data_IF_472776264301
#
_entry.id   IF_472776264301
#
_cell.length_a   1.000
_cell.length_b   1.000
_cell.length_c   1.000
_cell.angle_alpha   90.00
_cell.angle_beta   90.00
_cell.angle_gamma   90.00
#
_symmetry.space_group_name_H-M   'P 1'
#
loop_
_entity.id
_entity.type
_entity.pdbx_description
1 polymer ?
#
# COMPACT_ATOMS: atom_id res chain seq x y z
N UNK A 1 -4.28 19.94 -29.18
CA UNK A 1 -4.92 18.56 -28.46
C UNK A 1 -3.60 17.79 -28.37
N UNK A 2 -3.17 17.83 -26.77
CA UNK A 2 -2.13 17.11 -26.12
C UNK A 2 -1.79 17.52 -24.94
N UNK A 3 -2.68 17.43 -23.89
CA UNK A 3 -2.06 17.40 -22.36
C UNK A 3 -1.33 16.53 -21.92
N UNK A 4 -0.13 16.83 -22.11
CA UNK A 4 1.12 16.49 -21.63
C UNK A 4 0.44 16.42 -20.09
N UNK A 5 0.15 14.66 -19.52
CA UNK A 5 -0.01 14.12 -18.24
C UNK A 5 1.03 14.58 -17.31
N UNK A 6 1.63 15.06 -16.80
CA UNK A 6 2.65 15.63 -16.26
C UNK A 6 2.14 14.12 -14.86
N UNK A 7 3.04 13.00 -15.00
CA UNK A 7 2.35 12.03 -14.03
C UNK A 7 3.32 12.78 -12.29
N UNK A 8 2.65 12.80 -11.66
CA UNK A 8 2.83 13.28 -10.74
C UNK A 8 3.98 12.51 -9.65
N UNK A 9 3.93 10.86 -10.23
CA UNK A 9 4.99 10.32 -8.90
C UNK A 9 6.25 10.14 -9.23
N UNK A 10 6.93 11.28 -10.28
CA UNK A 10 8.49 10.98 -10.61
C UNK A 10 9.00 12.29 -10.08
N UNK A 11 9.16 12.69 -8.85
CA UNK A 11 9.75 14.01 -8.52
C UNK A 11 10.12 13.75 -6.62
N UNK A 12 11.16 13.25 -6.40
CA UNK A 12 11.24 13.28 -4.85
C UNK A 12 10.82 12.33 -4.00
N UNK A 13 11.19 11.34 -3.91
CA UNK A 13 10.23 10.24 -3.32
C UNK A 13 10.60 10.34 -1.98
N UNK A 14 9.64 11.59 -1.33
CA UNK A 14 10.06 11.10 0.57
C UNK A 14 8.97 9.93 0.65
N UNK A 15 9.23 8.94 1.20
CA UNK A 15 8.41 7.60 1.49
C UNK A 15 6.83 7.89 1.86
N UNK A 16 6.19 7.80 0.42
CA UNK A 16 4.72 7.81 0.77
C UNK A 16 4.31 6.98 2.07
N UNK A 17 3.82 7.20 3.22
CA UNK A 17 3.48 6.51 4.14
C UNK A 17 1.63 5.60 3.71
N UNK A 18 1.57 4.98 4.42
CA UNK A 18 -0.10 4.16 4.21
C UNK A 18 -0.77 5.30 4.81
N UNK A 19 -0.61 6.11 5.42
CA UNK A 19 -1.55 6.84 5.68
C UNK A 19 -1.70 8.16 5.17
N UNK A 20 -1.05 8.56 4.45
CA UNK A 20 -0.61 9.54 3.37
C UNK A 20 -1.62 8.96 1.93
N UNK A 21 -1.32 7.77 1.29
CA UNK A 21 -2.03 6.98 0.38
C UNK A 21 -3.56 6.78 0.57
N UNK A 22 -3.86 6.22 1.87
CA UNK A 22 -5.41 6.78 2.20
C UNK A 22 -5.83 8.01 2.04
N UNK A 23 -4.87 9.00 2.47
CA UNK A 23 -5.38 10.47 2.03
C UNK A 23 -5.75 11.20 0.62
N UNK A 24 -4.90 10.58 0.15
CA UNK A 24 -4.46 10.79 -1.37
C UNK A 24 -5.79 9.74 -1.73
N UNK A 25 -5.87 8.95 -2.10
CA UNK A 25 -6.98 7.72 -2.36
C UNK A 25 -8.29 8.59 -1.99
N UNK A 26 -8.56 8.51 -0.57
CA UNK A 26 -10.27 9.45 0.00
C UNK A 26 -9.97 10.56 -1.03
N UNK A 27 -9.05 11.78 -1.06
CA UNK A 27 -9.48 12.82 -2.08
C UNK A 27 -9.63 12.62 -3.43
N UNK A 28 -9.04 11.44 -4.39
CA UNK A 28 -9.40 11.26 -5.82
C UNK A 28 -10.89 10.42 -5.33
N UNK A 29 -11.28 9.82 -4.99
CA UNK A 29 -12.50 9.07 -4.54
C UNK A 29 -13.90 10.32 -4.12
N UNK A 30 -13.30 11.04 -3.64
CA UNK A 30 -14.41 12.37 -3.27
C UNK A 30 -14.23 13.61 -4.18
N UNK A 31 -13.89 13.38 -5.71
CA UNK A 31 -14.11 14.10 -6.63
C UNK A 31 -12.60 15.11 -6.53
N UNK A 32 -11.76 14.94 -5.48
CA UNK A 32 -10.84 15.77 -5.21
C UNK A 32 -10.93 17.01 -4.40
N UNK A 33 -11.97 16.55 -3.35
CA UNK A 33 -12.49 17.35 -2.59
C UNK A 33 -11.93 16.88 -0.95
N UNK A 34 -10.90 17.72 -0.67
CA UNK A 34 -10.64 17.48 1.15
C UNK A 34 -12.05 17.82 2.18
N UNK A 35 -12.36 18.79 1.82
CA UNK A 35 -13.87 18.91 2.63
C UNK A 35 -14.98 17.72 2.47
N UNK A 36 -15.21 17.21 1.22
CA UNK A 36 -15.78 16.27 0.62
C UNK A 36 -15.65 14.61 1.63
N UNK A 37 -13.88 14.83 2.02
CA UNK A 37 -13.55 13.48 2.61
C UNK A 37 -13.83 13.77 4.26
N UNK A 38 -13.93 14.81 4.77
CA UNK A 38 -14.57 15.14 6.12
C UNK A 38 -16.59 14.89 6.11
N UNK A 39 -17.08 15.19 5.23
CA UNK A 39 -18.05 14.64 5.51
C UNK A 39 -18.58 13.51 4.50
N UNK A 40 -17.36 13.01 4.36
CA UNK A 40 -17.85 11.18 4.06
C UNK A 40 -18.69 10.49 5.27
N UNK A 41 -19.52 9.99 4.99
CA UNK A 41 -20.08 9.20 5.94
C UNK A 41 -20.44 7.62 5.77
N UNK A 42 -19.45 7.12 5.21
CA UNK A 42 -19.34 5.76 4.67
C UNK A 42 -18.52 4.83 6.15
N UNK A 43 -19.42 4.80 6.88
CA UNK A 43 -18.45 4.52 7.99
C UNK A 43 -18.02 2.82 7.87
N UNK A 44 -18.70 2.27 6.98
CA UNK A 44 -18.17 1.05 6.44
C UNK A 44 -16.96 0.49 5.61
N UNK A 45 -16.48 1.66 5.14
CA UNK A 45 -15.44 1.39 4.64
C UNK A 45 -14.21 1.03 5.10
N UNK A 46 -13.43 0.49 5.10
CA UNK A 46 -12.19 -0.07 5.77
C UNK A 46 -11.37 1.04 5.90
N UNK A 47 -11.29 2.18 4.75
CA UNK A 47 -10.11 3.06 5.11
C UNK A 47 -10.98 4.36 6.24
N UNK A 48 -12.15 4.32 6.72
CA UNK A 48 -13.16 5.64 7.15
C UNK A 48 -12.47 6.50 8.39
N UNK A 49 -11.86 5.57 9.41
CA UNK A 49 -11.08 6.23 10.09
C UNK A 49 -9.67 6.33 10.16
N UNK A 50 -9.54 6.48 8.87
CA UNK A 50 -7.95 6.87 8.37
C UNK A 50 -7.99 8.41 7.01
N UNK A 51 -9.62 8.17 6.46
CA UNK A 51 -9.49 9.16 5.40
C UNK A 51 -8.92 10.76 5.83
N UNK A 52 -8.53 10.99 6.96
CA UNK A 52 -8.42 12.25 7.44
C UNK A 52 -7.10 12.36 7.03
N UNK A 53 -5.98 11.17 7.20
CA UNK A 53 -4.48 11.13 7.11
C UNK A 53 -3.81 11.53 8.53
N UNK A 54 -4.00 11.04 9.32
CA UNK A 54 -3.95 10.85 10.62
C UNK A 54 -3.52 9.83 11.44
N UNK A 55 -2.76 10.17 12.25
CA UNK A 55 -2.63 8.16 12.90
C UNK A 55 -3.33 7.94 13.99
N UNK A 56 -4.06 6.61 13.72
CA UNK A 56 -5.03 6.26 14.84
C UNK A 56 -4.57 5.36 15.80
N UNK A 57 -3.98 5.83 17.02
CA UNK A 57 -3.54 4.79 18.16
C UNK A 57 -4.90 3.84 18.55
N UNK A 58 -6.14 4.17 18.19
CA UNK A 58 -7.28 2.98 18.74
C UNK A 58 -7.46 2.14 17.94
N UNK A 59 -7.06 2.54 16.31
CA UNK A 59 -7.85 1.68 15.24
C UNK A 59 -7.21 0.28 15.40
N UNK A 60 -8.10 -0.76 15.44
CA UNK A 60 -7.74 -2.00 15.76
C UNK A 60 -7.45 -2.71 14.84
N UNK A 61 -6.84 -1.76 13.87
CA UNK A 61 -6.13 -2.64 12.55
C UNK A 61 -5.05 -0.96 11.89
N UNK A 62 -4.23 -1.53 11.48
CA UNK A 62 -2.73 -0.52 10.72
C UNK A 62 -3.30 -0.15 9.66
N UNK A 63 -3.15 1.27 9.54
CA UNK A 63 -3.40 1.58 7.80
C UNK A 63 -3.17 1.04 6.57
N UNK A 64 -1.98 0.20 6.64
CA UNK A 64 -1.81 -1.27 5.82
C UNK A 64 -2.63 -2.14 6.03
N UNK A 65 -2.88 -2.76 6.91
CA UNK A 65 -4.02 -3.78 7.08
C UNK A 65 -5.31 -3.36 6.45
N UNK A 66 -5.95 -1.82 6.90
CA UNK A 66 -7.19 -1.34 6.19
C UNK A 66 -7.28 -1.55 4.72
N UNK A 67 -6.07 -0.55 4.15
CA UNK A 67 -5.76 -0.60 2.44
C UNK A 67 -6.05 -2.03 2.10
N UNK A 68 -5.27 -2.99 2.97
CA UNK A 68 -5.76 -4.47 2.06
C UNK A 68 -7.37 -5.18 2.58
N UNK A 69 -7.66 -5.16 3.23
CA UNK A 69 -9.42 -4.75 3.55
C UNK A 69 -9.94 -4.38 2.74
N UNK A 70 -9.72 -2.69 2.00
CA UNK A 70 -10.33 -1.99 1.23
C UNK A 70 -10.20 -2.69 0.00
N UNK A 71 -9.20 -3.04 -0.76
CA UNK A 71 -8.63 -3.72 -2.15
C UNK A 71 -9.40 -5.12 -2.02
N UNK A 72 -9.84 -6.23 -1.28
CA UNK A 72 -10.11 -6.92 -1.04
C UNK A 72 -11.95 -7.00 -1.55
N UNK A 73 -12.54 -5.70 -1.01
CA UNK A 73 -13.90 -5.52 -0.85
C UNK A 73 -14.01 -4.85 -1.98
N UNK A 74 -12.67 -3.81 -2.78
CA UNK A 74 -12.72 -3.04 -3.80
C UNK A 74 -12.81 -3.78 -5.20
N UNK A 75 -12.08 -5.10 -5.05
CA UNK A 75 -12.51 -6.43 -5.91
C UNK A 75 -12.90 -7.05 -5.95
N UNK A 76 -14.47 -7.23 -4.97
CA UNK A 76 -15.38 -8.45 -5.06
C UNK A 76 -14.54 -9.59 -3.95
N UNK A 77 -14.16 -9.25 -3.48
CA UNK A 77 -13.28 -10.62 -2.14
C UNK A 77 -12.39 -11.44 -2.85
N UNK A 78 -12.00 -10.83 -3.78
CA UNK A 78 -10.91 -12.13 -4.66
C UNK A 78 -9.75 -11.50 -4.34
N UNK A 79 -8.53 -12.41 -3.61
CA UNK A 79 -7.05 -12.51 -3.42
C UNK A 79 -6.81 -12.01 -5.32
N UNK A 80 -6.79 -12.77 -6.17
CA UNK A 80 -6.46 -13.09 -7.86
C UNK A 80 -6.89 -11.44 -8.11
N UNK A 81 -8.06 -11.27 -8.50
CA UNK A 81 -8.34 -9.60 -8.66
C UNK A 81 -7.27 -8.77 -8.33
N UNK A 82 -6.81 -8.71 -6.83
CA UNK A 82 -6.17 -7.66 -5.75
C UNK A 82 -4.76 -7.86 -6.71
N UNK A 83 -4.44 -9.52 -7.15
CA UNK A 83 -3.08 -9.55 -7.88
C UNK A 83 -2.97 -8.75 -9.29
N UNK A 84 -4.16 -8.90 -9.64
CA UNK A 84 -4.77 -8.50 -11.47
C UNK A 84 -4.42 -7.42 -11.42
N UNK A 85 -5.14 -6.29 -10.46
CA UNK A 85 -5.60 -4.90 -10.27
C UNK A 85 -4.58 -4.10 -11.38
N UNK A 86 -4.95 -3.67 -12.12
CA UNK A 86 -4.10 -2.38 -13.62
C UNK A 86 -4.32 -1.04 -12.91
N UNK A 87 -4.62 -1.05 -12.03
CA UNK A 87 -4.79 0.56 -11.56
C UNK A 87 -3.66 1.24 -10.84
N UNK A 88 -2.62 0.84 -11.19
CA UNK A 88 -1.02 1.14 -10.82
C UNK A 88 -0.81 2.65 -10.64
N UNK A 89 -1.09 3.24 -12.12
CA UNK A 89 -1.00 4.40 -11.96
C UNK A 89 -1.88 5.39 -11.75
N UNK A 90 -3.16 5.04 -11.88
CA UNK A 90 -4.39 5.76 -11.39
C UNK A 90 -4.54 5.65 -9.38
N UNK A 91 -4.21 4.76 -8.83
CA UNK A 91 -4.46 4.58 -7.42
C UNK A 91 -3.59 4.41 -6.80
N UNK A 92 -3.99 5.46 -5.69
CA UNK A 92 -2.64 5.62 -4.68
C UNK A 92 -2.59 4.69 -3.66
N UNK A 93 -3.43 3.66 -3.34
CA UNK A 93 -3.26 2.53 -2.39
C UNK A 93 -2.54 1.18 -3.68
N UNK A 94 -2.01 1.10 -4.73
CA UNK A 94 -1.78 -0.04 -5.15
C UNK A 94 -1.05 -0.46 -4.78
N UNK A 95 0.62 0.39 -4.22
CA UNK A 95 1.32 -0.13 -3.80
C UNK A 95 1.72 -1.02 -2.05
N UNK A 96 0.51 -0.83 -1.81
CA UNK A 96 -0.12 -1.16 -0.33
C UNK A 96 -0.69 -2.06 -0.48
N UNK A 97 -1.47 -2.37 -1.43
CA UNK A 97 -2.66 -3.22 -1.48
C UNK A 97 -2.70 -4.91 -1.26
N UNK A 98 -1.14 -5.36 -1.39
CA UNK A 98 -1.12 -6.50 -0.56
C UNK A 98 -0.81 -6.67 1.30
N UNK A 99 -1.01 -5.34 1.99
CA UNK A 99 -1.17 -5.21 3.52
C UNK A 99 0.69 -5.29 3.56
N UNK A 100 1.14 -4.97 2.89
CA UNK A 100 2.74 -4.69 3.14
C UNK A 100 3.44 -3.27 2.78
N UNK A 101 4.25 -2.56 3.24
CA UNK A 101 4.72 -1.45 2.64
C UNK A 101 5.78 -1.78 1.63
N UNK A 102 5.92 -0.99 0.55
CA UNK A 102 7.06 -1.73 -0.10
C UNK A 102 8.67 -1.52 0.04
N UNK A 103 8.52 -1.17 1.41
CA UNK A 103 10.30 -1.77 2.21
C UNK A 103 10.26 -2.68 2.73
N UNK A 104 8.82 -3.59 3.71
CA UNK A 104 8.83 -4.81 3.53
C UNK A 104 8.91 -5.85 2.68
N UNK A 105 8.25 -5.33 1.77
CA UNK A 105 8.34 -6.18 0.67
C UNK A 105 9.42 -6.27 -0.02
N UNK A 106 10.59 -5.26 -0.50
CA UNK A 106 12.01 -5.12 -0.62
C UNK A 106 12.92 -6.37 0.33
N UNK A 107 12.71 -6.06 1.68
CA UNK A 107 13.10 -6.75 2.42
C UNK A 107 12.58 -8.35 2.69
N UNK A 108 11.53 -8.51 2.20
CA UNK A 108 10.87 -10.07 2.30
C UNK A 108 11.58 -10.65 1.53
N UNK A 109 11.72 -10.11 -0.27
CA UNK A 109 11.82 -10.48 -1.41
C UNK A 109 13.63 -11.07 -0.79
N UNK A 110 14.07 -9.60 -0.66
CA UNK A 110 15.47 -9.73 -0.25
C UNK A 110 16.19 -11.55 0.33
N UNK A 111 15.37 -11.22 1.13
CA UNK A 111 15.44 -12.70 2.37
C UNK A 111 15.12 -13.78 1.42
N UNK A 112 13.92 -13.92 0.86
CA UNK A 112 13.88 -15.14 -0.18
C UNK A 112 14.32 -15.74 -1.26
N UNK A 113 14.65 -14.42 -1.81
CA UNK A 113 16.33 -14.92 -3.04
C UNK A 113 17.51 -14.36 -2.55
N UNK A 114 17.75 -14.08 -1.34
CA UNK A 114 19.40 -14.73 -1.05
C UNK A 114 19.48 -16.15 -0.73
N UNK A 115 21.08 -16.30 -1.33
CA UNK A 115 21.18 -17.63 -0.73
C UNK A 115 21.67 -17.88 0.14
N UNK A 116 20.00 -18.39 1.00
CA UNK A 116 20.78 -18.94 2.42
C UNK A 116 21.88 -20.33 2.42
N UNK A 117 22.66 -19.65 3.04
CA UNK A 117 23.83 -20.57 2.99
C UNK A 117 23.49 -22.15 3.90
N UNK A 118 23.51 -23.08 2.73
CA UNK A 118 22.41 -24.29 4.03
C UNK A 118 24.06 -24.64 4.51
N UNK A 119 24.29 -24.19 6.06
CA UNK A 119 25.08 -24.97 6.66
C UNK A 119 24.56 -26.25 6.75
N UNK A 120 25.27 -27.34 6.36
CA UNK A 120 25.14 -28.94 6.20
C UNK A 120 25.56 -28.69 7.81
N UNK A 121 25.16 -29.70 8.91
CA UNK A 121 25.61 -30.03 10.13
C UNK A 121 27.06 -30.58 9.92
N UNK A 122 28.06 -30.53 10.16
CA UNK A 122 29.72 -31.22 10.24
C UNK A 122 30.74 -30.88 8.93
N UNK A 123 30.51 -29.90 8.53
CA UNK A 123 31.27 -28.78 7.15
C UNK A 123 31.77 -28.00 7.70
N UNK A 124 33.43 -27.99 8.38
CA UNK A 124 34.14 -26.81 8.45
C UNK A 124 34.92 -26.29 7.18
N UNK A 125 34.74 -25.27 6.76
CA UNK A 125 35.11 -24.83 5.66
C UNK A 125 36.73 -24.25 6.10
N UNK A 126 37.62 -25.45 6.14
CA UNK A 126 38.99 -24.89 6.64
C UNK A 126 39.51 -23.37 5.79
N UNK A 127 40.07 -22.06 6.26
CA UNK A 127 39.80 -21.15 5.24
C UNK A 127 41.90 -21.67 5.36
N UNK A 128 42.11 -21.07 4.19
CA UNK A 128 43.53 -20.81 3.77
C UNK A 128 43.97 -19.24 4.16
#
# INVERSE_FOLDING_TARGET
>A
MTSTGKNVYTSGMAKITPIKAIRRFCIACQGGSAAMVRGCDDTSCALYVWRLGEEQPQAGRSGVQAIRCHCLTCSGGERAEVRRCAARETCALWSFRFGCSPETWRRVRARKRGAQPLLLPGISLGGR
#
